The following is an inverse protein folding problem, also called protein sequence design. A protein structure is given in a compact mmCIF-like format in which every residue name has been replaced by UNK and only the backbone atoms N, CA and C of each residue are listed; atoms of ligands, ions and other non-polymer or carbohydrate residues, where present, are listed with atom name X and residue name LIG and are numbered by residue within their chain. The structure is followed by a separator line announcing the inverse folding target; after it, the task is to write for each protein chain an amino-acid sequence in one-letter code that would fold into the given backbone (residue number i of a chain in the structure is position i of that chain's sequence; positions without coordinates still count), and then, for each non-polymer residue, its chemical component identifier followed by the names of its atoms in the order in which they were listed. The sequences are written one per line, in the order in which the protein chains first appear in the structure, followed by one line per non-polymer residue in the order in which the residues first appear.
data_IF_764967188652
#
_entry.id   IF_764967188652
#
_cell.length_a   1.000
_cell.length_b   1.000
_cell.length_c   1.000
_cell.angle_alpha   90.00
_cell.angle_beta   90.00
_cell.angle_gamma   90.00
#
_symmetry.space_group_name_H-M   'P 1'
#
loop_
_entity.id
_entity.type
_entity.pdbx_description
1 polymer ?
#
# COMPACT_ATOMS: atom_id res chain seq x y z
N UNK A 1 -18.63 -12.52 -12.28
CA UNK A 1 -17.66 -12.46 -11.52
C UNK A 1 -16.62 -13.32 -13.18
N UNK A 2 -15.99 -13.17 -13.50
CA UNK A 2 -14.56 -13.13 -14.11
C UNK A 2 -13.47 -13.06 -13.77
N UNK A 3 -12.98 -14.22 -14.27
CA UNK A 3 -10.95 -14.93 -13.48
C UNK A 3 -10.19 -14.68 -15.13
N UNK A 4 -9.16 -13.74 -14.61
CA UNK A 4 -8.24 -13.34 -15.58
C UNK A 4 -6.95 -13.91 -15.06
N UNK A 5 -6.08 -14.97 -16.03
CA UNK A 5 -4.71 -15.38 -15.76
C UNK A 5 -3.77 -14.13 -16.61
N UNK A 6 -2.82 -13.96 -15.77
CA UNK A 6 -1.37 -13.18 -16.34
C UNK A 6 -0.27 -13.78 -15.90
N UNK A 7 0.48 -14.36 -16.88
CA UNK A 7 1.62 -15.39 -17.12
C UNK A 7 2.80 -14.19 -16.44
N UNK A 8 3.71 -14.69 -15.50
CA UNK A 8 4.93 -13.78 -15.23
C UNK A 8 6.10 -14.22 -16.23
N UNK A 9 6.99 -13.45 -16.17
CA UNK A 9 8.21 -13.73 -17.35
C UNK A 9 9.00 -14.89 -16.09
N UNK A 10 9.22 -16.29 -17.30
CA UNK A 10 10.05 -17.52 -16.20
C UNK A 10 11.48 -17.27 -15.89
N UNK A 11 11.56 -17.16 -14.57
CA UNK A 11 12.44 -17.47 -14.13
C UNK A 11 13.59 -18.70 -14.36
N UNK A 12 13.41 -19.96 -14.45
CA UNK A 12 13.62 -20.78 -15.13
C UNK A 12 13.23 -22.06 -15.26
N UNK A 13 14.27 -22.70 -16.36
CA UNK A 13 13.23 -23.47 -17.24
C UNK A 13 12.55 -24.75 -16.36
N UNK A 14 11.27 -24.51 -16.54
CA UNK A 14 9.93 -25.73 -16.11
C UNK A 14 9.86 -24.70 -15.11
N UNK A 15 9.62 -23.58 -14.51
CA UNK A 15 8.98 -23.25 -13.45
C UNK A 15 8.02 -21.76 -14.37
N UNK A 16 7.00 -21.98 -14.18
CA UNK A 16 5.65 -21.34 -14.29
C UNK A 16 5.39 -20.42 -13.56
N UNK A 17 4.90 -19.26 -13.48
CA UNK A 17 4.00 -18.42 -12.21
C UNK A 17 2.90 -17.40 -12.84
N UNK A 18 2.07 -17.87 -12.57
CA UNK A 18 0.81 -16.54 -12.96
C UNK A 18 0.28 -15.76 -11.92
N UNK A 19 -0.59 -14.91 -12.24
CA UNK A 19 -1.17 -13.99 -11.33
C UNK A 19 -2.98 -14.40 -11.30
N UNK A 20 -3.30 -14.40 -10.41
CA UNK A 20 -5.04 -14.43 -10.64
C UNK A 20 -5.74 -13.00 -10.65
N UNK A 21 -6.74 -12.58 -11.34
CA UNK A 21 -7.19 -11.72 -10.99
C UNK A 21 -8.92 -11.89 -11.14
N UNK A 22 -9.60 -11.30 -10.14
CA UNK A 22 -10.65 -11.63 -10.05
C UNK A 22 -11.68 -10.15 -10.42
N UNK A 23 -12.53 -10.51 -11.70
CA UNK A 23 -13.12 -9.22 -11.79
C UNK A 23 -15.06 -9.18 -11.59
N UNK A 24 -15.35 -8.10 -10.97
CA UNK A 24 -16.95 -8.13 -11.35
C UNK A 24 -17.37 -7.00 -11.52
N UNK A 25 -18.56 -6.75 -11.52
CA UNK A 25 -19.63 -6.00 -12.10
C UNK A 25 -18.73 -5.93 -13.45
N UNK A 26 -19.28 -4.90 -14.38
CA UNK A 26 -19.17 -4.18 -15.73
C UNK A 26 -18.07 -3.24 -16.29
N UNK A 27 -16.96 -3.52 -16.59
CA UNK A 27 -16.03 -2.36 -17.01
C UNK A 27 -16.51 -1.37 -17.83
N UNK A 28 -16.34 -0.08 -16.94
CA UNK A 28 -16.47 1.34 -17.98
C UNK A 28 -17.82 1.38 -17.09
N UNK A 29 -18.61 1.06 -16.49
CA UNK A 29 -20.09 1.50 -15.91
C UNK A 29 -20.25 2.50 -15.06
N UNK A 30 -19.18 2.69 -14.63
CA UNK A 30 -18.51 3.61 -13.46
C UNK A 30 -17.17 3.54 -12.79
N UNK A 31 -16.89 3.72 -11.73
CA UNK A 31 -16.01 3.93 -11.22
C UNK A 31 -15.04 2.71 -11.34
N UNK A 32 -13.71 2.31 -11.48
CA UNK A 32 -12.90 0.72 -11.33
C UNK A 32 -12.20 1.25 -9.79
N UNK A 33 -12.06 0.08 -9.43
CA UNK A 33 -11.93 -0.67 -8.07
C UNK A 33 -11.09 -1.15 -8.38
N UNK A 34 -9.89 -1.23 -7.90
CA UNK A 34 -8.31 -1.92 -7.66
C UNK A 34 -7.93 -2.61 -6.32
N UNK A 35 -7.81 -3.81 -5.93
CA UNK A 35 -7.81 -4.00 -4.42
C UNK A 35 -6.49 -5.68 -4.84
N UNK A 36 -5.40 -5.04 -4.20
CA UNK A 36 -4.67 -6.70 -4.16
C UNK A 36 -3.96 -6.75 -2.90
N UNK A 37 -3.36 -8.00 -2.63
CA UNK A 37 -2.94 -8.07 -1.10
C UNK A 37 -1.71 -9.19 -1.41
N UNK A 38 -1.02 -9.26 -0.86
CA UNK A 38 0.51 -10.17 -0.13
C UNK A 38 1.36 -9.59 -1.41
N UNK A 39 1.47 -8.34 -1.54
CA UNK A 39 2.91 -7.57 -2.35
C UNK A 39 3.91 -8.00 -1.76
N UNK A 40 3.71 -7.72 0.13
CA UNK A 40 5.19 -8.66 0.56
C UNK A 40 3.90 -9.98 0.98
N UNK A 41 4.80 -10.94 0.52
CA UNK A 41 4.10 -11.91 0.44
C UNK A 41 3.92 -12.95 1.94
N UNK A 42 4.58 -12.55 2.52
CA UNK A 42 4.55 -12.78 3.98
C UNK A 42 3.45 -12.04 5.17
N UNK A 43 2.85 -11.24 4.59
CA UNK A 43 1.87 -10.13 4.99
C UNK A 43 0.27 -10.70 4.84
N UNK A 44 -0.13 -12.11 5.64
CA UNK A 44 -1.08 -12.63 5.25
C UNK A 44 -2.45 -11.90 5.24
N UNK A 45 -2.72 -11.02 6.38
CA UNK A 45 -3.91 -10.31 6.65
C UNK A 45 -4.95 -9.74 5.70
N UNK A 46 -4.08 -9.52 4.72
CA UNK A 46 -4.94 -8.53 3.31
C UNK A 46 -5.26 -9.88 2.53
N UNK A 47 -4.62 -11.28 2.33
CA UNK A 47 -5.04 -12.51 1.83
C UNK A 47 -6.68 -12.81 2.37
N UNK A 48 -6.71 -12.77 4.02
CA UNK A 48 -7.99 -13.08 4.36
C UNK A 48 -9.03 -11.94 3.94
N UNK A 49 -8.87 -10.83 4.36
CA UNK A 49 -9.26 -9.79 3.98
C UNK A 49 -9.97 -10.08 2.24
N UNK A 50 -9.18 -9.99 0.98
CA UNK A 50 -9.31 -10.08 0.37
C UNK A 50 -10.39 -11.09 -0.46
N UNK A 51 -9.68 -12.86 0.72
CA UNK A 51 -11.25 -13.85 0.62
C UNK A 51 -13.15 -13.39 1.07
N UNK A 52 -12.48 -12.64 2.35
CA UNK A 52 -14.08 -11.88 2.54
C UNK A 52 -14.20 -10.81 1.37
N UNK A 53 -13.71 -10.02 0.50
CA UNK A 53 -14.60 -9.12 -0.07
C UNK A 53 -15.05 -9.93 -1.42
N UNK A 54 -14.02 -10.90 -1.73
CA UNK A 54 -14.72 -11.66 -3.13
C UNK A 54 -15.67 -11.81 -3.05
N UNK A 55 -16.38 -12.99 -1.42
CA UNK A 55 -17.72 -13.45 -1.14
C UNK A 55 -18.76 -12.19 -1.05
N UNK A 56 -18.37 -11.44 -0.84
CA UNK A 56 -19.47 -10.12 -0.50
C UNK A 56 -19.18 -9.53 -2.49
N UNK A 57 -18.62 -9.61 -3.10
CA UNK A 57 -18.88 -8.97 -4.57
C UNK A 57 -18.94 -10.05 -5.22
N UNK A 58 -19.33 -10.98 -4.94
CA UNK A 58 -19.89 -12.15 -5.65
C UNK A 58 -21.62 -12.23 -5.02
N UNK A 59 -22.22 -11.81 -4.69
CA UNK A 59 -23.32 -11.54 -3.81
C UNK A 59 -23.82 -10.32 -4.43
N UNK A 60 -23.29 -8.87 -4.25
CA UNK A 60 -23.51 -7.89 -4.80
C UNK A 60 -23.29 -7.75 -6.09
N UNK A 61 -22.30 -8.38 -7.29
CA UNK A 61 -22.99 -8.59 -8.45
C UNK A 61 -24.01 -9.69 -8.83
N UNK A 62 -24.62 -10.49 -7.97
CA UNK A 62 -25.56 -11.35 -8.74
C UNK A 62 -26.97 -11.03 -8.06
N UNK A 63 -26.92 -9.80 -7.27
CA UNK A 63 -28.02 -8.65 -6.57
C UNK A 63 -27.75 -7.20 -7.35
N UNK A 64 -27.12 -7.65 -8.43
CA UNK A 64 -27.00 -6.41 -9.37
C UNK A 64 -26.96 -5.04 -8.25
N UNK A 65 -26.01 -4.57 -7.62
CA UNK A 65 -25.91 -4.02 -6.16
C UNK A 65 -24.91 -2.71 -6.54
N UNK A 66 -23.54 -3.77 -7.54
CA UNK A 66 -22.31 -3.33 -8.00
C UNK A 66 -22.20 -2.40 -9.32
N UNK A 67 -21.82 -1.16 -8.94
CA UNK A 67 -22.58 0.30 -9.87
C UNK A 67 -20.93 0.29 -11.14
N UNK A 68 -20.21 -0.23 -10.66
CA UNK A 68 -18.79 0.31 -11.23
C UNK A 68 -18.10 -1.31 -11.54
N UNK A 69 -16.86 -1.03 -11.45
CA UNK A 69 -16.31 -2.67 -12.08
C UNK A 69 -14.90 -2.71 -10.63
N UNK A 70 -14.92 -4.07 -10.01
CA UNK A 70 -13.85 -4.17 -9.01
C UNK A 70 -13.08 -5.58 -9.44
N UNK A 71 -11.56 -5.12 -9.26
CA UNK A 71 -10.68 -6.24 -10.04
C UNK A 71 -10.26 -6.65 -8.62
N UNK A 72 -10.17 -7.54 -7.81
CA UNK A 72 -9.15 -8.14 -6.64
C UNK A 72 -7.92 -9.00 -7.16
N UNK A 73 -7.05 -8.51 -6.68
CA UNK A 73 -5.63 -9.80 -6.98
C UNK A 73 -5.27 -10.44 -5.52
N UNK A 74 -5.75 -11.17 -5.28
CA UNK A 74 -5.93 -11.78 -4.03
C UNK A 74 -4.35 -12.16 -3.30
N UNK A 75 -3.54 -12.53 -4.44
CA UNK A 75 -1.79 -12.78 -4.15
C UNK A 75 -1.25 -12.09 -5.23
N UNK A 76 -0.62 -11.13 -4.96
CA UNK A 76 -0.26 -9.94 -5.45
C UNK A 76 1.47 -10.45 -5.91
N UNK A 77 2.00 -11.11 -5.13
CA UNK A 77 3.03 -11.84 -4.99
C UNK A 77 3.51 -13.78 -5.21
N UNK A 78 3.21 -14.18 -6.23
CA UNK A 78 3.32 -15.97 -6.31
C UNK A 78 5.01 -16.17 -6.04
N UNK A 79 6.11 -15.00 -6.23
CA UNK A 79 7.43 -15.33 -6.22
C UNK A 79 7.70 -15.14 -4.69
N UNK A 80 7.06 -14.02 -3.62
CA UNK A 80 7.80 -13.77 -2.55
C UNK A 80 6.52 -14.83 -1.94
N UNK A 81 5.64 -15.48 -1.76
CA UNK A 81 4.78 -16.86 -1.20
C UNK A 81 5.07 -17.99 -1.68
N UNK A 82 6.21 -18.13 -2.67
CA UNK A 82 7.24 -19.35 -2.42
C UNK A 82 8.41 -19.24 -1.76
N UNK A 83 9.11 -18.54 -1.09
CA UNK A 83 10.39 -18.48 -0.47
C UNK A 83 9.86 -18.19 0.92
N UNK A 84 10.50 -19.70 1.09
CA UNK A 84 10.25 -20.62 2.36
C UNK A 84 11.69 -20.74 2.93
N UNK A 85 11.59 -20.48 3.63
CA UNK A 85 13.83 -20.76 4.87
C UNK A 85 13.09 -21.12 6.11
N UNK A 86 13.45 -22.58 6.09
CA UNK A 86 13.61 -23.33 7.64
C UNK A 86 12.58 -22.78 8.42
N UNK A 87 11.26 -22.76 7.49
CA UNK A 87 9.77 -22.72 7.92
C UNK A 87 9.61 -21.09 8.68
N UNK A 88 10.29 -20.21 8.24
CA UNK A 88 10.59 -19.06 8.14
C UNK A 88 10.03 -18.26 6.49
N UNK A 89 8.82 -17.72 6.48
CA UNK A 89 8.39 -17.15 4.94
C UNK A 89 8.95 -15.50 5.11
N UNK A 90 10.11 -16.02 3.62
CA UNK A 90 10.45 -14.58 3.89
C UNK A 90 9.71 -14.04 2.44
N UNK A 91 8.82 -13.37 2.20
CA UNK A 91 7.81 -12.76 1.49
C UNK A 91 8.38 -11.24 0.88
N UNK A 92 8.76 -10.59 1.40
CA UNK A 92 9.09 -9.05 1.57
C UNK A 92 10.50 -9.10 0.73
N UNK A 93 11.08 -9.87 0.97
CA UNK A 93 12.38 -9.37 -0.51
C UNK A 93 12.42 -10.65 -1.35
N UNK A 94 13.09 -10.13 -2.31
CA UNK A 94 13.58 -11.31 -3.95
C UNK A 94 14.43 -12.01 -3.30
N UNK A 95 14.76 -13.04 -2.93
CA UNK A 95 16.31 -13.57 -2.64
C UNK A 95 17.21 -14.04 -3.44
N UNK A 96 16.50 -13.73 -4.68
CA UNK A 96 17.63 -13.77 -6.01
C UNK A 96 18.57 -12.33 -6.43
N UNK A 97 17.71 -11.70 -5.81
CA UNK A 97 18.17 -9.86 -6.10
C UNK A 97 18.16 -9.67 -4.44
N UNK A 98 17.85 -9.43 -3.60
CA UNK A 98 17.79 -8.68 -2.66
C UNK A 98 16.84 -7.36 -2.87
N UNK A 99 15.94 -7.39 -3.81
CA UNK A 99 15.18 -6.16 -4.46
C UNK A 99 13.85 -6.48 -3.37
N UNK A 100 13.60 -5.52 -2.34
CA UNK A 100 11.98 -5.54 -2.12
C UNK A 100 11.23 -5.17 -3.15
N UNK A 101 10.05 -6.18 -2.60
CA UNK A 101 9.14 -5.87 -4.08
C UNK A 101 8.21 -4.75 -4.17
N UNK A 102 7.96 -4.46 -2.81
CA UNK A 102 7.34 -2.94 -3.16
C UNK A 102 8.02 -1.75 -3.23
N UNK A 103 8.92 -1.82 -3.78
CA UNK A 103 9.89 -0.28 -4.90
C UNK A 103 10.33 -1.05 -5.86
N UNK A 104 10.72 0.45 -6.13
CA UNK A 104 11.39 0.66 -8.04
C UNK A 104 10.17 0.19 -8.71
N UNK A 105 9.07 0.73 -8.90
CA UNK A 105 7.98 0.53 -9.68
C UNK A 105 8.07 1.06 -10.87
N UNK A 106 7.91 1.27 -12.20
CA UNK A 106 7.82 2.24 -13.32
C UNK A 106 7.58 3.38 -12.84
N UNK A 107 8.55 4.29 -12.73
CA UNK A 107 7.78 5.70 -13.43
C UNK A 107 7.41 6.21 -14.56
N UNK A 108 6.09 6.53 -14.36
CA UNK A 108 5.02 7.12 -15.59
C UNK A 108 4.74 8.43 -16.28
N UNK A 109 5.80 9.44 -15.29
CA UNK A 109 5.39 10.83 -15.71
C UNK A 109 5.69 11.56 -16.58
N UNK A 110 7.06 11.27 -16.84
CA UNK A 110 7.83 11.58 -18.07
C UNK A 110 7.42 10.90 -19.35
N UNK A 111 7.44 9.75 -19.30
CA UNK A 111 6.46 9.23 -20.62
C UNK A 111 5.47 9.51 -20.94
N UNK A 112 4.38 9.73 -19.78
CA UNK A 112 3.21 10.18 -20.05
C UNK A 112 2.41 11.66 -20.68
N UNK A 113 3.89 12.66 -19.79
CA UNK A 113 3.51 13.83 -19.81
C UNK A 113 4.20 14.35 -21.44
N UNK A 114 5.05 13.48 -22.10
CA UNK A 114 5.28 13.34 -23.05
C UNK A 114 4.73 13.18 -24.43
N UNK A 115 3.64 11.79 -24.17
CA UNK A 115 2.12 12.22 -24.73
C UNK A 115 1.62 13.00 -24.72
N UNK A 116 1.36 13.60 -23.94
CA UNK A 116 -0.40 14.24 -23.60
C UNK A 116 0.37 15.73 -23.75
N UNK A 117 1.23 15.82 -24.00
CA UNK A 117 1.76 17.35 -23.94
C UNK A 117 0.60 18.33 -24.99
N UNK A 118 0.62 17.82 -26.16
CA UNK A 118 -0.47 18.49 -27.74
C UNK A 118 -1.33 18.34 -27.71
N UNK A 119 -1.95 17.28 -26.21
CA UNK A 119 -3.25 16.82 -26.64
C UNK A 119 -4.51 17.17 -25.46
N UNK A 120 -3.96 17.84 -24.38
CA UNK A 120 -4.68 18.08 -22.87
C UNK A 120 -5.92 19.28 -23.45
N UNK A 121 -7.07 19.24 -23.43
CA UNK A 121 -7.75 19.75 -23.69
C UNK A 121 -8.63 20.73 -22.18
N UNK A 122 -9.95 21.69 -22.40
CA UNK A 122 -10.58 22.45 -21.04
C UNK A 122 -10.95 21.38 -20.50
N UNK A 123 -11.75 19.89 -21.27
CA UNK A 123 -12.33 18.91 -20.80
C UNK A 123 -11.39 18.18 -19.50
N UNK A 124 -12.01 17.93 -18.23
CA UNK A 124 -11.47 17.02 -17.25
C UNK A 124 -11.41 15.79 -17.50
N UNK A 125 -12.71 15.26 -18.44
CA UNK A 125 -12.65 14.13 -18.72
C UNK A 125 -12.29 13.47 -19.64
N UNK A 126 -12.05 14.21 -20.67
CA UNK A 126 -11.28 13.75 -21.61
C UNK A 126 -9.80 13.99 -21.19
N UNK A 127 -9.29 14.42 -20.66
CA UNK A 127 -7.64 14.60 -20.25
C UNK A 127 -7.54 13.34 -19.26
N UNK A 128 -8.60 13.38 -18.30
CA UNK A 128 -8.53 12.19 -17.67
C UNK A 128 -8.61 10.22 -18.56
N UNK A 129 -9.40 10.41 -19.17
CA UNK A 129 -8.91 9.77 -20.65
C UNK A 129 -7.59 9.34 -21.03
N UNK A 130 -7.57 10.25 -21.65
CA UNK A 130 -6.55 10.81 -22.32
C UNK A 130 -4.88 10.13 -21.10
N UNK A 131 -5.23 10.51 -20.07
CA UNK A 131 -3.92 10.24 -19.13
C UNK A 131 -3.62 8.85 -18.84
N UNK A 132 -5.04 8.20 -18.65
CA UNK A 132 -4.99 6.83 -18.24
C UNK A 132 -5.10 6.55 -19.90
N UNK A 133 -4.78 6.58 -21.07
CA UNK A 133 -4.10 5.80 -22.12
C UNK A 133 -2.95 5.61 -22.20
N UNK A 134 -2.45 7.11 -21.90
CA UNK A 134 -1.19 7.40 -22.09
C UNK A 134 -0.23 6.48 -20.99
N UNK A 135 -0.87 5.76 -19.95
CA UNK A 135 -0.51 5.43 -19.07
C UNK A 135 -0.11 4.27 -19.63
N UNK A 136 -1.16 3.13 -19.84
CA UNK A 136 -1.02 2.07 -20.20
C UNK A 136 -0.11 1.70 -21.28
N UNK A 137 -0.07 2.77 -22.36
CA UNK A 137 1.06 2.98 -23.67
C UNK A 137 2.31 2.81 -23.38
N UNK A 138 2.84 3.60 -22.14
CA UNK A 138 4.01 3.86 -21.27
C UNK A 138 4.56 2.61 -20.86
N UNK A 139 3.51 1.69 -20.15
CA UNK A 139 3.46 0.16 -19.52
C UNK A 139 3.20 -0.56 -21.04
N UNK A 140 3.04 -0.62 -21.64
CA UNK A 140 3.22 -1.44 -23.01
C UNK A 140 4.53 -1.29 -23.91
N UNK A 141 5.34 -0.02 -23.62
CA UNK A 141 6.34 0.11 -24.87
C UNK A 141 7.73 -0.31 -24.28
N UNK A 142 7.99 -1.49 -24.54
CA UNK A 142 9.24 -2.18 -24.37
C UNK A 142 10.62 -1.12 -24.70
N UNK A 143 10.37 -0.40 -25.33
CA UNK A 143 11.51 0.87 -25.69
C UNK A 143 11.86 1.76 -24.49
N UNK A 144 11.04 1.60 -23.71
CA UNK A 144 11.52 2.73 -22.42
C UNK A 144 11.98 2.05 -20.94
N UNK A 145 12.30 0.63 -21.45
CA UNK A 145 12.79 -0.36 -19.98
C UNK A 145 14.63 0.11 -20.41
N UNK A 146 15.22 0.31 -19.11
CA UNK A 146 16.57 0.67 -19.28
C UNK A 146 17.59 -0.24 -20.47
N UNK A 147 18.61 -0.20 -21.16
CA UNK A 147 19.02 -0.94 -22.14
C UNK A 147 19.66 -2.04 -21.39
N UNK A 148 19.38 -2.22 -20.21
CA UNK A 148 20.86 -3.44 -19.58
C UNK A 148 19.77 -5.07 -19.27
N UNK A 149 18.34 -4.74 -19.34
CA UNK A 149 17.26 -5.75 -19.34
C UNK A 149 16.57 -6.37 -20.48
N UNK A 150 17.43 -7.15 -21.50
CA UNK A 150 17.38 -7.37 -22.76
C UNK A 150 16.43 -8.61 -22.36
N UNK A 151 16.14 -9.31 -21.29
CA UNK A 151 15.23 -10.03 -20.61
C UNK A 151 14.75 -9.48 -19.54
N UNK A 152 13.22 -9.88 -19.46
CA UNK A 152 12.41 -9.25 -18.60
C UNK A 152 12.71 -10.02 -17.49
N UNK A 153 13.29 -9.66 -16.41
CA UNK A 153 12.60 -10.87 -14.83
C UNK A 153 11.40 -10.66 -14.56
N UNK A 154 11.64 -11.66 -13.88
CA UNK A 154 10.25 -12.22 -12.90
C UNK A 154 9.84 -10.93 -12.29
N UNK A 155 10.36 -10.17 -11.41
CA UNK A 155 10.03 -9.23 -10.90
C UNK A 155 9.97 -8.12 -11.21
N UNK A 156 10.09 -7.44 -12.64
CA UNK A 156 9.61 -7.11 -13.06
C UNK A 156 8.71 -6.96 -14.00
N UNK A 157 8.64 -8.18 -14.66
CA UNK A 157 7.21 -9.20 -15.23
C UNK A 157 6.20 -8.62 -13.94
N UNK A 158 6.46 -9.14 -12.81
CA UNK A 158 5.48 -8.63 -11.49
C UNK A 158 4.95 -6.93 -11.34
N UNK A 159 5.70 -6.70 -11.34
CA UNK A 159 5.76 -5.04 -11.11
C UNK A 159 4.72 -4.24 -12.13
N UNK A 160 5.27 -4.96 -13.36
CA UNK A 160 4.45 -4.28 -14.77
C UNK A 160 3.21 -4.92 -14.77
N UNK A 161 2.80 -5.93 -14.49
CA UNK A 161 1.69 -6.75 -14.44
C UNK A 161 0.57 -6.27 -13.66
N UNK A 162 1.16 -5.84 -12.50
CA UNK A 162 0.05 -5.12 -11.27
C UNK A 162 0.24 -3.74 -11.79
N UNK A 163 0.98 -2.81 -12.00
CA UNK A 163 0.78 -1.22 -12.17
C UNK A 163 0.08 -1.49 -13.30
N UNK A 164 -0.45 -2.09 -14.57
CA UNK A 164 -1.20 -2.05 -15.61
C UNK A 164 -2.33 -3.13 -14.80
N UNK A 165 -2.84 -3.45 -14.40
CA UNK A 165 -3.71 -3.78 -13.57
C UNK A 165 -4.69 -2.59 -12.94
N UNK A 166 -3.62 -1.78 -12.14
CA UNK A 166 -4.15 -1.04 -11.29
C UNK A 166 -4.11 0.53 -11.69
N UNK A 167 -3.69 1.05 -13.11
CA UNK A 167 -3.04 2.67 -13.42
C UNK A 167 -4.16 3.07 -13.91
N UNK A 168 -5.04 2.67 -14.60
CA UNK A 168 -6.38 2.79 -14.51
C UNK A 168 -7.53 3.42 -13.67
N UNK A 169 -7.26 2.31 -12.73
CA UNK A 169 -8.28 2.42 -11.25
C UNK A 169 -8.35 3.92 -10.60
N UNK A 170 -10.01 4.26 -10.53
CA UNK A 170 -10.42 5.30 -9.64
C UNK A 170 -10.00 5.07 -8.09
N UNK A 171 -9.48 4.13 -7.77
CA UNK A 171 -9.29 3.50 -6.13
C UNK A 171 -8.22 2.44 -6.54
N UNK A 172 -7.28 2.31 -5.57
CA UNK A 172 -6.47 1.59 -4.98
C UNK A 172 -6.11 1.14 -3.98
N UNK A 173 -6.51 0.06 -3.45
CA UNK A 173 -5.99 -0.71 -2.29
C UNK A 173 -5.40 -1.11 -2.21
N UNK A 174 -4.13 -0.97 -1.44
CA UNK A 174 -3.29 -2.51 -1.31
C UNK A 174 -2.69 -2.54 0.17
N UNK A 175 -2.85 -3.90 0.27
CA UNK A 175 -3.33 -4.57 1.50
C UNK A 175 -2.07 -5.39 2.21
N UNK A 176 -1.86 -4.44 3.17
CA UNK A 176 -0.21 -5.33 3.31
C UNK A 176 -0.95 -4.52 4.99
N UNK A 177 0.47 -5.62 6.06
CA UNK A 177 0.61 -5.19 7.72
C UNK A 177 2.00 -4.92 8.15
N UNK A 178 1.79 -4.66 9.17
CA UNK A 178 3.56 -4.29 9.71
C UNK A 178 3.89 -5.28 11.02
N UNK A 179 4.96 -5.10 11.10
CA UNK A 179 5.38 -6.52 12.01
C UNK A 179 3.91 -6.65 13.55
N UNK A 180 3.85 -5.91 14.30
CA UNK A 180 3.09 -5.52 15.36
C UNK A 180 2.37 -3.93 15.57
N UNK A 181 1.48 -3.68 15.08
CA UNK A 181 0.73 -2.50 14.65
C UNK A 181 -0.45 -2.21 14.50
N UNK A 182 -1.09 -1.02 14.96
CA UNK A 182 -2.27 -0.81 14.52
C UNK A 182 -2.92 -0.60 13.56
N UNK A 183 -3.93 -0.80 13.08
CA UNK A 183 -4.48 -0.53 11.75
C UNK A 183 -4.44 0.79 11.14
N UNK A 184 -3.96 1.27 10.20
CA UNK A 184 -2.92 2.43 9.84
C UNK A 184 -3.20 2.65 8.25
N UNK A 185 -2.50 3.92 7.78
CA UNK A 185 -2.89 3.88 6.14
C UNK A 185 -1.48 4.91 5.83
N UNK A 186 -0.94 4.85 4.19
CA UNK A 186 -0.05 5.30 3.69
C UNK A 186 -0.61 6.01 2.50
N UNK A 187 -1.18 6.92 2.22
CA UNK A 187 -1.13 7.53 1.11
C UNK A 187 -0.56 9.36 0.73
N UNK A 188 -0.76 9.16 -0.22
CA UNK A 188 -0.28 10.99 -1.33
C UNK A 188 -1.13 12.22 -0.49
N UNK A 189 -0.14 13.43 0.17
CA UNK A 189 -0.78 14.24 0.85
C UNK A 189 -1.77 15.47 -0.19
N UNK A 190 -1.92 15.09 -1.00
CA UNK A 190 -3.01 15.71 -1.88
C UNK A 190 -4.22 14.59 -2.23
N UNK A 191 -4.03 13.50 -1.98
CA UNK A 191 -5.15 12.46 -2.13
C UNK A 191 -5.67 12.43 -0.39
N UNK A 192 -5.47 12.98 0.55
CA UNK A 192 -6.24 12.75 1.81
C UNK A 192 -7.69 13.44 1.68
N UNK A 193 -8.25 14.33 1.48
CA UNK A 193 -9.82 14.35 1.52
C UNK A 193 -10.39 13.61 0.79
N UNK A 194 -9.79 13.00 -0.13
CA UNK A 194 -10.54 11.77 -0.51
C UNK A 194 -10.65 9.93 0.15
N UNK A 195 -9.13 10.14 0.77
CA UNK A 195 -8.57 8.51 1.80
C UNK A 195 -9.47 9.15 3.10
N UNK A 196 -9.75 10.16 3.76
CA UNK A 196 -10.20 10.53 5.17
C UNK A 196 -11.54 9.39 5.49
N UNK A 197 -12.64 9.22 4.82
CA UNK A 197 -14.04 8.08 4.70
C UNK A 197 -12.88 6.83 4.79
N UNK A 198 -12.17 6.81 3.81
CA UNK A 198 -11.96 4.57 4.02
C UNK A 198 -11.10 5.27 5.50
N UNK A 199 -10.37 5.66 6.11
CA UNK A 199 -9.44 5.83 7.26
C UNK A 199 -10.95 5.71 8.20
N UNK A 200 -12.06 5.99 8.18
CA UNK A 200 -13.37 6.62 9.18
C UNK A 200 -13.85 5.27 9.06
N UNK A 201 -14.16 4.50 8.16
CA UNK A 201 -14.85 3.17 8.10
C UNK A 201 -13.76 1.76 8.17
N UNK A 202 -12.64 1.83 8.42
CA UNK A 202 -11.59 1.31 8.65
C UNK A 202 -11.21 1.40 10.17
N UNK A 203 -11.23 2.49 10.74
CA UNK A 203 -10.66 2.88 12.20
C UNK A 203 -9.61 2.85 12.04
N UNK A 204 -8.59 3.80 11.41
CA UNK A 204 -7.55 3.46 11.43
C UNK A 204 -7.01 4.32 12.49
N UNK A 205 -6.19 4.15 12.90
CA UNK A 205 -5.38 4.43 14.65
C UNK A 205 -4.04 5.70 13.96
N UNK A 206 -3.25 5.34 12.63
CA UNK A 206 -2.98 6.26 12.27
C UNK A 206 -2.77 6.70 10.70
N UNK A 207 -2.56 8.30 10.17
CA UNK A 207 -2.82 8.02 8.79
C UNK A 207 -1.80 8.79 8.40
N UNK A 208 -0.82 8.37 7.58
CA UNK A 208 0.45 9.18 7.56
C UNK A 208 0.78 9.60 5.74
N UNK A 209 1.10 10.73 5.95
CA UNK A 209 0.78 11.61 4.39
C UNK A 209 2.35 11.56 3.62
N UNK A 210 2.43 11.54 2.55
CA UNK A 210 3.50 11.58 2.05
C UNK A 210 3.11 12.50 0.35
N UNK A 211 4.05 13.27 0.01
CA UNK A 211 4.12 13.72 -1.91
C UNK A 211 4.88 12.69 -2.15
N UNK A 212 6.01 12.07 -1.54
CA UNK A 212 7.13 11.16 -2.11
C UNK A 212 7.86 10.30 -0.99
N UNK A 213 7.24 9.55 -1.00
CA UNK A 213 8.24 8.37 0.61
C UNK A 213 9.75 8.15 -0.14
N UNK A 214 10.09 8.17 -1.05
CA UNK A 214 11.05 7.13 -1.90
C UNK A 214 10.94 6.16 -2.56
N UNK A 215 11.67 5.62 -3.33
CA UNK A 215 11.98 4.31 -3.96
C UNK A 215 10.74 4.14 -5.16
N UNK A 216 9.39 4.69 -5.42
CA UNK A 216 8.73 4.53 -5.97
C UNK A 216 7.70 3.16 -5.36
N UNK A 217 7.01 3.30 -4.11
CA UNK A 217 6.15 1.84 -3.99
C UNK A 217 4.67 1.90 -5.10
N UNK A 218 4.56 1.16 -4.97
CA UNK A 218 3.64 0.84 -5.47
C UNK A 218 2.57 1.77 -5.30
N UNK A 219 2.07 2.12 -4.51
CA UNK A 219 0.28 2.86 -4.41
C UNK A 219 0.87 4.35 -4.78
N UNK A 220 2.16 4.99 -4.82
CA UNK A 220 2.84 6.25 -5.47
C UNK A 220 2.92 6.08 -6.96
N UNK A 221 3.65 5.00 -7.88
CA UNK A 221 3.39 4.64 -9.01
C UNK A 221 2.25 4.76 -9.63
N UNK A 222 1.11 4.29 -8.67
CA UNK A 222 -0.32 4.47 -9.33
C UNK A 222 -0.70 5.56 -9.14
N UNK A 223 -0.31 6.63 -8.50
CA UNK A 223 -1.08 8.01 -8.24
C UNK A 223 0.08 9.25 -8.25
N UNK A 224 1.18 9.06 -7.85
CA UNK A 224 1.74 10.28 -7.76
C UNK A 224 1.89 11.20 -9.76
N UNK A 225 1.64 10.28 -10.30
CA UNK A 225 2.04 11.10 -11.72
C UNK A 225 0.55 12.17 -12.09
N UNK A 226 -0.66 11.82 -11.74
CA UNK A 226 -1.54 12.77 -12.03
C UNK A 226 -1.41 14.28 -11.00
N UNK A 227 -0.81 14.82 -9.92
CA UNK A 227 -0.31 15.67 -9.15
C UNK A 227 1.15 16.17 -10.07
N UNK A 228 1.37 15.18 -10.46
CA UNK A 228 2.74 15.51 -11.32
C UNK A 228 2.25 16.16 -12.36
N UNK A 229 1.41 15.59 -13.22
CA UNK A 229 0.95 16.28 -14.41
C UNK A 229 0.11 17.31 -14.71
N UNK A 230 -0.67 18.15 -13.02
CA UNK A 230 -1.12 18.69 -12.67
C UNK A 230 -0.21 20.27 -12.13
N UNK A 231 0.44 19.91 -11.69
CA UNK A 231 1.74 20.83 -11.72
C UNK A 231 2.53 21.37 -12.94
N UNK A 232 3.00 19.82 -13.61
CA UNK A 232 3.41 20.73 -14.97
C UNK A 232 2.72 21.31 -16.06
N UNK A 233 1.34 20.85 -16.38
CA UNK A 233 0.20 21.83 -17.03
C UNK A 233 -0.85 22.76 -16.07
N UNK A 234 -0.48 23.34 -15.33
CA UNK A 234 -1.40 24.31 -14.79
C UNK A 234 -2.86 25.30 -15.36
N UNK A 235 -2.28 25.14 -16.78
CA UNK A 235 -3.17 25.67 -17.81
C UNK A 235 -4.38 24.67 -18.13
N UNK A 236 -4.66 23.22 -18.04
CA UNK A 236 -5.41 22.22 -17.91
C UNK A 236 -6.02 21.94 -16.46
N UNK A 237 -7.57 21.31 -16.68
CA UNK A 237 -7.64 20.96 -15.96
C UNK A 237 -7.63 19.19 -15.80
N UNK A 238 -6.61 19.13 -14.85
CA UNK A 238 -6.26 17.34 -14.40
C UNK A 238 -6.60 16.91 -12.86
N UNK A 239 -7.61 16.55 -12.97
CA UNK A 239 -7.98 15.46 -11.05
C UNK A 239 -6.98 14.86 -10.97
N UNK A 240 -7.27 14.43 -9.56
CA UNK A 240 -6.91 13.36 -9.31
C UNK A 240 -7.67 12.26 -8.98
N UNK A 241 -7.01 11.96 -10.39
CA UNK A 241 -8.68 10.84 -10.88
C UNK A 241 -7.76 9.20 -9.91
N UNK A 242 -6.99 8.86 -9.23
CA UNK A 242 -6.78 8.09 -8.39
C UNK A 242 -6.26 8.17 -6.80
N UNK A 243 -7.31 7.69 -6.19
CA UNK A 243 -7.04 7.57 -4.75
C UNK A 243 -5.87 6.43 -4.78
N UNK A 244 -4.88 6.41 -4.26
CA UNK A 244 -4.21 4.84 -3.69
C UNK A 244 -3.83 4.84 -2.51
N UNK A 245 -3.68 4.01 -1.88
CA UNK A 245 -3.95 4.19 -0.19
C UNK A 245 -3.18 2.21 -0.03
N UNK A 246 -2.08 2.78 0.81
CA UNK A 246 -1.33 1.13 1.46
C UNK A 246 -2.28 1.12 2.58
N UNK A 247 -3.07 0.04 2.99
CA UNK A 247 -3.86 -0.36 3.94
C UNK A 247 -2.99 -1.55 4.93
N UNK A 248 -2.58 -0.43 6.15
CA UNK A 248 -1.52 -1.44 6.62
C UNK A 248 -3.02 -2.25 7.61
N UNK A 249 -3.39 -3.34 7.43
CA UNK A 249 -4.00 -4.47 8.80
C UNK A 249 -3.65 -5.16 9.57
N UNK A 250 -2.85 -3.82 11.04
CA UNK A 250 -2.53 -4.28 11.75
C UNK A 250 -1.45 -5.43 12.05
N UNK A 251 -0.77 -6.31 12.45
CA UNK A 251 0.24 -7.18 12.79
C UNK A 251 0.08 -8.01 11.88
N UNK A 252 1.14 -9.05 11.53
CA UNK A 252 1.47 -10.57 11.16
C UNK A 252 0.93 -11.39 11.37
N UNK A 253 0.49 -11.03 12.96
CA UNK A 253 0.15 -12.51 13.35
C UNK A 253 -2.05 -12.48 13.35
N UNK A 254 -1.39 -11.24 13.16
CA UNK A 254 -4.10 -10.50 13.04
C UNK A 254 -4.24 -11.23 12.07
N UNK A 255 -4.12 -12.11 11.94
CA UNK A 255 -5.12 -13.43 11.07
C UNK A 255 -6.21 -14.10 11.73
N UNK A 256 -7.74 -13.50 11.87
CA UNK A 256 -8.91 -13.46 12.13
C UNK A 256 -9.95 -13.72 10.83
N UNK A 257 -10.84 -14.79 11.43
CA UNK A 257 -11.80 -14.16 10.14
C UNK A 257 -12.79 -12.68 11.00
N UNK A 258 -12.63 -13.12 12.51
CA UNK A 258 -13.53 -11.59 12.73
C UNK A 258 -13.11 -10.19 12.54
N UNK A 259 -11.85 -10.26 12.50
CA UNK A 259 -10.59 -8.73 11.99
C UNK A 259 -11.00 -8.90 10.54
N UNK A 260 -10.76 -9.77 9.63
CA UNK A 260 -11.08 -9.85 7.82
C UNK A 260 -12.32 -8.97 7.40
N UNK A 261 -13.42 -9.48 8.21
CA UNK A 261 -14.93 -9.77 8.06
C UNK A 261 -15.02 -7.86 8.55
N UNK A 262 -14.74 -7.09 9.70
CA UNK A 262 -14.31 -6.03 9.87
C UNK A 262 -13.93 -4.88 8.97
N UNK A 263 -12.97 -5.66 8.39
CA UNK A 263 -11.70 -4.85 7.18
C UNK A 263 -12.67 -4.36 5.94
N UNK A 264 -13.23 -5.92 5.80
CA UNK A 264 -13.88 -6.22 4.43
C UNK A 264 -15.38 -5.05 4.43
N UNK A 265 -15.98 -5.08 5.62
CA UNK A 265 -17.12 -4.38 6.03
C UNK A 265 -16.91 -2.56 5.83
N UNK A 266 -15.72 -2.40 6.57
CA UNK A 266 -15.54 -1.05 6.46
C UNK A 266 -14.79 -0.79 4.89
N UNK A 267 -13.80 -1.63 3.92
CA UNK A 267 -13.94 -1.37 2.36
C UNK A 267 -15.26 -1.41 1.24
N UNK A 268 -16.20 -2.29 2.09
CA UNK A 268 -17.65 -2.14 1.47
C UNK A 268 -18.25 -0.94 2.09
N UNK A 269 -18.19 0.05 3.25
CA UNK A 269 -18.89 0.69 3.03
C UNK A 269 -18.24 2.22 2.77
N UNK A 270 -17.13 1.93 2.53
CA UNK A 270 -16.27 3.01 1.52
C UNK A 270 -16.97 3.46 0.32
N UNK A 271 -16.69 1.88 0.25
CA UNK A 271 -17.37 1.79 -1.65
C UNK A 271 -18.48 2.32 -1.61
N UNK A 272 -19.99 1.83 -1.05
CA UNK A 272 -21.19 2.65 -0.83
C UNK A 272 -20.61 4.30 -0.47
N UNK A 273 -20.18 4.63 0.32
CA UNK A 273 -20.00 6.43 0.13
C UNK A 273 -19.74 6.80 -1.30
N UNK A 274 -18.77 5.88 -1.91
CA UNK A 274 -18.35 6.05 -3.01
C UNK A 274 -19.01 6.04 -4.61
N UNK A 275 -20.42 5.12 -4.15
CA UNK A 275 -21.29 4.77 -5.10
C UNK A 275 -21.21 4.06 -6.02
N UNK A 276 -19.85 3.13 -5.51
CA UNK A 276 -19.47 1.97 -6.36
C UNK A 276 -20.43 0.56 -6.04
N UNK A 277 -20.84 0.54 -4.51
CA UNK A 277 -21.42 -0.54 -4.12
C UNK A 277 -23.06 0.58 -4.22
N UNK A 278 -24.34 0.09 -4.78
CA UNK A 278 -25.59 0.73 -4.04
C UNK A 278 -25.94 0.62 -2.68
N UNK A 279 -26.84 1.46 -2.62
CA UNK A 279 -27.66 1.59 -1.56
C UNK A 279 -26.81 3.08 0.00
N UNK A 280 -27.20 3.24 0.77
CA UNK A 280 -26.99 4.47 1.85
C UNK A 280 -25.96 3.98 2.40
N UNK A 281 -24.75 4.38 2.65
CA UNK A 281 -23.59 4.30 2.93
C UNK A 281 -23.85 4.58 4.89
N UNK A 282 -23.38 3.09 5.54
CA UNK A 282 -23.51 3.99 7.00
C UNK A 282 -22.99 5.22 7.26
N UNK A 283 -23.71 6.06 8.59
CA UNK A 283 -23.27 7.36 9.12
C UNK A 283 -21.35 7.12 9.09
N UNK A 284 -20.65 8.23 8.59
CA UNK A 284 -19.55 8.05 8.38
C UNK A 284 -18.60 8.11 10.38
N UNK A 285 -17.95 7.13 10.76
CA UNK A 285 -17.57 7.52 11.75
C UNK A 285 -16.43 8.37 12.23
N UNK A 286 -16.23 8.99 13.53
CA UNK A 286 -15.86 9.70 14.07
C UNK A 286 -13.94 9.50 13.05
N UNK A 287 -13.01 10.40 13.05
CA UNK A 287 -11.81 9.89 13.04
C UNK A 287 -11.17 9.85 13.89
N UNK A 288 -10.09 8.71 14.33
CA UNK A 288 -9.59 8.78 15.63
C UNK A 288 -8.56 9.64 16.07
N UNK A 289 -8.02 9.90 14.94
CA UNK A 289 -6.71 10.72 15.14
C UNK A 289 -6.62 11.83 13.99
N UNK A 290 -6.05 12.80 13.89
CA UNK A 290 -6.18 13.20 12.68
C UNK A 290 -4.51 12.53 11.85
N UNK A 291 -4.57 12.82 10.58
CA UNK A 291 -3.70 12.41 9.83
C UNK A 291 -2.47 13.20 10.14
N UNK A 292 -0.94 12.78 9.90
CA UNK A 292 0.40 13.10 9.78
C UNK A 292 1.14 12.91 9.01
N UNK A 293 2.12 13.93 8.95
CA UNK A 293 3.17 14.14 7.55
C UNK A 293 3.80 12.69 7.96
N UNK A 294 4.06 11.57 7.16
CA UNK A 294 5.16 10.55 7.20
C UNK A 294 6.68 11.00 7.37
N UNK A 295 6.86 12.42 7.08
CA UNK A 295 8.11 12.69 7.60
C UNK A 295 8.53 13.41 8.71
N UNK A 296 6.86 12.88 9.93
CA UNK A 296 7.23 13.46 11.17
C UNK A 296 7.14 11.93 12.29
N UNK A 297 6.44 10.91 11.10
CA UNK A 297 7.08 9.65 12.01
C UNK A 297 8.62 9.41 13.02
N UNK A 298 8.21 8.89 13.89
CA UNK A 298 9.80 8.33 14.41
C UNK A 298 9.93 7.34 14.04
N UNK A 299 11.05 6.31 14.01
CA UNK A 299 11.24 5.77 13.61
C UNK A 299 12.48 5.21 14.78
N UNK A 300 12.00 4.88 15.85
CA UNK A 300 13.11 4.42 17.38
C UNK A 300 13.96 3.29 17.31
N UNK A 301 15.49 3.51 16.86
CA UNK A 301 16.21 2.94 17.03
C UNK A 301 17.11 2.00 17.83
N UNK A 302 17.68 1.36 18.26
CA UNK A 302 18.53 1.04 19.36
C UNK A 302 19.80 0.91 18.93
N UNK A 303 20.65 1.55 19.18
CA UNK A 303 22.27 1.33 19.64
C UNK A 303 23.14 0.01 20.06
N UNK A 304 22.29 -0.54 21.23
CA UNK A 304 22.23 -1.45 21.79
C UNK A 304 22.11 -3.36 20.85
N UNK A 305 22.77 -3.95 21.19
CA UNK A 305 22.38 -5.51 21.14
C UNK A 305 21.72 -5.81 22.79
N UNK A 306 20.55 -7.04 22.29
CA UNK A 306 20.21 -7.49 23.55
C UNK A 306 18.84 -8.24 23.82
N UNK A 307 17.90 -8.14 24.66
CA UNK A 307 16.91 -8.45 25.04
C UNK A 307 15.73 -7.15 24.78
N UNK A 308 14.41 -7.15 24.34
CA UNK A 308 13.87 -6.16 23.79
C UNK A 308 12.42 -6.38 24.86
N UNK A 309 12.66 -5.17 26.03
CA UNK A 309 11.42 -5.31 26.18
C UNK A 309 10.62 -3.82 26.46
N UNK A 310 9.50 -4.22 25.62
CA UNK A 310 8.00 -3.07 25.26
C UNK A 310 7.37 -2.25 26.80
N UNK A 311 7.96 -1.15 26.82
CA UNK A 311 7.29 -0.75 28.01
C UNK A 311 5.92 0.05 27.60
N UNK A 312 5.39 -0.18 26.19
CA UNK A 312 4.57 0.60 25.81
C UNK A 312 3.40 -0.34 24.95
N UNK A 313 2.25 -0.31 24.48
CA UNK A 313 1.59 -0.88 23.39
C UNK A 313 1.41 -0.50 22.18
N UNK A 314 1.10 -1.15 21.27
CA UNK A 314 0.19 -0.16 20.05
C UNK A 314 -0.61 0.44 20.05
N UNK A 315 -1.30 1.62 19.73
CA UNK A 315 -1.96 1.98 19.86
C UNK A 315 -2.13 3.29 21.09
N UNK A 316 -0.90 3.40 21.99
CA UNK A 316 -0.72 4.07 23.11
C UNK A 316 -0.84 5.35 22.57
N UNK A 317 -1.53 6.17 23.12
CA UNK A 317 -0.59 7.64 22.95
C UNK A 317 0.62 8.13 24.00
N UNK A 318 1.78 8.58 22.81
CA UNK A 318 3.22 8.58 23.64
C UNK A 318 2.99 10.01 23.76
N UNK A 319 3.93 10.74 24.89
CA UNK A 319 5.00 11.85 24.72
C UNK A 319 6.09 11.73 24.50
N UNK A 320 6.43 13.35 24.33
CA UNK A 320 7.76 13.02 23.92
C UNK A 320 8.64 13.05 24.61
N UNK A 321 9.84 12.23 25.56
CA UNK A 321 10.62 11.89 26.64
C UNK A 321 9.83 10.83 27.19
N UNK A 322 9.25 10.23 26.58
CA UNK A 322 8.18 8.81 27.72
C UNK A 322 9.06 7.69 27.21
N UNK A 323 9.25 7.16 28.21
CA UNK A 323 10.32 5.79 27.66
C UNK A 323 9.42 4.70 27.02
N UNK A 324 9.68 3.92 25.93
CA UNK A 324 9.02 3.12 25.17
C UNK A 324 9.21 1.96 25.03
N UNK A 325 10.70 1.33 24.63
CA UNK A 325 11.29 0.13 25.57
C UNK A 325 12.43 0.25 26.46
N UNK A 326 13.18 -0.63 26.28
CA UNK A 326 14.31 -1.53 27.14
C UNK A 326 15.12 -2.01 26.25
N UNK A 327 16.12 -2.16 26.08
CA UNK A 327 17.37 -3.39 25.78
C UNK A 327 18.35 -3.63 26.41
N UNK A 328 17.82 -4.92 27.17
CA UNK A 328 18.85 -5.41 28.19
C UNK A 328 19.96 -6.28 27.52
N UNK A 329 21.02 -5.95 27.79
CA UNK A 329 22.50 -6.90 27.65
C UNK A 329 22.59 -7.95 28.92
N UNK A 330 22.13 -9.46 28.56
CA UNK A 330 22.26 -10.17 29.70
C UNK A 330 23.48 -10.63 30.49
N UNK A 331 24.76 -10.12 29.55
CA UNK A 331 26.07 -10.72 29.92
C UNK A 331 26.87 -9.21 30.60
N UNK A 332 26.05 -8.44 30.80
CA UNK A 332 26.64 -7.09 31.56
C UNK A 332 25.52 -6.80 32.48
N UNK A 333 24.58 -6.66 32.16
CA UNK A 333 23.57 -6.20 32.90
C UNK A 333 23.03 -4.99 32.78
N UNK A 334 23.27 -4.06 31.34
CA UNK A 334 23.22 -2.98 30.76
C UNK A 334 22.05 -2.57 30.45
N UNK A 335 21.47 -1.67 31.22
CA UNK A 335 19.76 -1.51 30.56
C UNK A 335 20.09 -0.70 29.67
N UNK A 336 19.54 0.02 28.59
CA UNK A 336 19.35 0.93 27.52
C UNK A 336 17.86 1.39 27.58
N UNK A 337 17.43 2.30 27.76
CA UNK A 337 15.86 2.73 27.54
C UNK A 337 15.50 3.99 26.59
N UNK A 338 14.97 2.99 25.91
CA UNK A 338 14.73 4.07 24.57
C UNK A 338 13.51 5.19 24.81
N UNK A 339 13.41 6.20 24.27
CA UNK A 339 12.76 7.44 24.49
C UNK A 339 12.09 7.56 23.26
N UNK A 340 10.73 8.26 23.13
CA UNK A 340 10.27 8.97 21.60
C UNK A 340 10.81 10.17 22.14
N UNK A 341 11.20 10.91 21.24
CA UNK A 341 10.81 12.28 20.76
C UNK A 341 10.28 13.13 20.53
N UNK A 342 9.09 12.57 19.80
CA UNK A 342 7.63 12.44 19.16
C UNK A 342 6.51 12.40 20.23
N UNK A 343 5.31 13.30 20.42
CA UNK A 343 4.55 13.23 20.81
C UNK A 343 3.24 12.31 19.51
N UNK A 344 2.83 11.60 20.10
CA UNK A 344 1.57 11.08 19.10
C UNK A 344 1.27 9.31 19.58
N UNK A 345 0.59 8.70 18.27
CA UNK A 345 0.03 7.79 18.79
C UNK A 345 1.55 6.28 18.25
N UNK A 346 1.83 5.52 18.89
CA UNK A 346 2.51 4.17 18.49
C UNK A 346 2.15 3.31 17.56
N UNK A 347 2.38 3.61 16.41
CA UNK A 347 1.49 2.71 15.42
C UNK A 347 2.09 1.23 15.23
N UNK A 348 3.24 1.37 14.94
CA UNK A 348 3.83 -0.05 14.61
C UNK A 348 4.75 -0.25 16.40
N UNK A 349 5.47 -1.37 16.18
CA UNK A 349 6.40 -2.29 17.08
C UNK A 349 7.20 -3.45 16.12
N UNK A 350 8.34 -3.64 16.62
CA UNK A 350 8.65 -4.56 16.52
C UNK A 350 8.45 -5.79 16.58
N UNK A 351 8.21 -7.34 16.47
CA UNK A 351 7.79 -8.25 16.85
C UNK A 351 8.66 -9.34 17.19
N UNK A 352 9.93 -9.25 17.33
CA UNK A 352 11.55 -9.66 17.97
C UNK A 352 11.61 -9.25 19.18
N UNK A 353 11.78 -9.94 20.38
CA UNK A 353 12.24 -9.24 21.58
C UNK A 353 13.93 -9.55 21.85
N UNK A 354 14.86 -9.87 20.52
CA UNK A 354 15.91 -9.41 20.63
C UNK A 354 16.64 -8.89 19.39
N UNK A 355 16.95 -7.38 19.76
CA UNK A 355 17.36 -6.60 19.02
C UNK A 355 19.17 -6.50 18.71
N UNK A 356 19.62 -5.94 17.38
CA UNK A 356 20.97 -5.97 17.20
C UNK A 356 20.78 -4.27 16.89
N UNK A 357 22.05 -3.31 17.30
CA UNK A 357 22.50 -2.52 17.01
C UNK A 357 21.96 -1.70 15.55
N UNK A 358 20.86 -0.59 15.55
CA UNK A 358 20.92 -0.24 14.31
C UNK A 358 19.55 -0.84 13.50
N UNK A 359 18.89 -1.64 14.59
CA UNK A 359 17.57 -2.03 14.24
C UNK A 359 16.20 -0.90 15.01
N UNK A 360 15.10 -0.84 14.23
CA UNK A 360 14.46 -0.06 14.76
C UNK A 360 13.36 -1.25 15.45
N UNK A 361 12.90 -0.35 16.56
CA UNK A 361 11.87 -1.15 17.17
C UNK A 361 10.62 -0.61 17.90
N UNK A 362 10.58 0.68 17.15
CA UNK A 362 9.12 1.19 17.84
C UNK A 362 8.93 2.57 16.88
N UNK A 363 7.45 3.14 16.32
CA UNK A 363 7.35 3.77 15.43
C UNK A 363 5.94 4.28 16.09
N UNK A 364 6.40 5.89 15.98
CA UNK A 364 5.22 7.09 16.38
C UNK A 364 4.75 8.07 15.11
N UNK A 365 3.78 8.04 14.98
CA UNK A 365 3.28 8.95 14.37
C UNK A 365 2.67 10.41 14.40
N UNK A 366 4.11 11.20 14.91
CA UNK A 366 4.69 12.46 15.27
C UNK A 366 3.55 13.64 14.29
N UNK A 367 3.32 14.86 14.41
CA UNK A 367 2.31 15.44 13.50
C UNK A 367 3.57 17.01 13.03
N UNK A 368 4.93 16.90 13.49
CA UNK A 368 5.97 17.88 12.71
C UNK A 368 6.73 16.94 11.92
N UNK A 369 7.22 17.48 10.84
CA UNK A 369 7.95 17.17 9.41
C UNK A 369 9.37 17.19 9.99
N UNK A 370 10.00 16.34 10.70
CA UNK A 370 11.71 16.79 10.80
C UNK A 370 12.82 15.16 10.19
N UNK A 371 12.06 14.70 9.07
CA UNK A 371 12.89 13.70 8.53
C UNK A 371 12.63 14.25 7.18
N UNK A 372 13.80 14.44 6.53
CA UNK A 372 13.86 14.09 4.41
C UNK A 372 14.19 13.13 4.28
N UNK A 373 14.41 13.01 2.20
CA UNK A 373 15.09 11.94 1.65
C UNK A 373 13.84 11.06 1.77
N UNK A 374 14.40 9.78 2.01
CA UNK A 374 13.74 8.30 1.92
C UNK A 374 13.38 8.06 3.04
N UNK A 375 11.78 7.99 3.32
CA UNK A 375 10.61 8.23 4.68
C UNK A 375 10.69 6.60 5.06
N UNK A 376 10.57 5.59 4.02
CA UNK A 376 10.19 4.44 4.10
C UNK A 376 11.67 3.64 4.11
N UNK A 377 11.72 2.71 4.98
CA UNK A 377 12.73 1.52 5.05
C UNK A 377 12.95 0.85 3.67
N UNK A 378 13.79 0.68 3.38
CA UNK A 378 14.12 -0.55 2.27
C UNK A 378 13.36 -1.81 2.18
#
# INVERSE_FOLDING_TARGET
MRIKKHPLASSALGTDRELLSFHYGTPGSGQKIYIQASLHADELPGMLVAHHLRSRFEVLEATSQLVGEVVIVPVANPIGLAQMMMRTHLGRFDLGTGENFNRHYPALFEGVASRVSNQLTSDETENTALIRSAMRAVLADESTQPPVATATTEIASLRKTLLLLACDADVVLDLHCDCDAVLHLYTGTPLWPQADPLARYLGASATLLATESGDNPFDEACSQTWWQLADRFPNYPIPLSCLSVTVELRGLTDVTHSQATQDADGIIAFLQHRGVVAGIAPPLPALKYPATPLAGAESITTSSSGVVVFLRKVGDWIKAGEAVAEVINPLTGQVHTLVSATEGVLYAQENHHFATAGMWLVKVAGATSNRTGNLLSA
#
